data_IF_694758467088
#
_entry.id   IF_694758467088
#
_cell.length_a   1.000
_cell.length_b   1.000
_cell.length_c   1.000
_cell.angle_alpha   90.00
_cell.angle_beta   90.00
_cell.angle_gamma   90.00
#
_symmetry.space_group_name_H-M   'P 1'
#
loop_
_entity.id
_entity.type
_entity.pdbx_description
1 polymer ?
#
# COMPACT_ATOMS: atom_id res chain seq x y z
N UNK A 1 -28.14 -63.55 -14.50
CA UNK A 1 -28.47 -64.57 -13.73
C UNK A 1 -28.76 -63.83 -12.71
N UNK A 2 -29.96 -63.83 -12.09
CA UNK A 2 -30.43 -64.06 -11.01
C UNK A 2 -30.73 -62.57 -10.05
N UNK A 3 -31.64 -61.59 -10.41
CA UNK A 3 -33.34 -62.02 -9.86
C UNK A 3 -33.62 -61.50 -8.32
N UNK A 4 -34.36 -60.70 -8.21
CA UNK A 4 -35.10 -60.20 -7.68
C UNK A 4 -35.07 -59.85 -6.03
N UNK A 5 -36.25 -58.93 -5.18
CA UNK A 5 -37.32 -58.62 -5.04
C UNK A 5 -37.67 -57.34 -4.19
N UNK A 6 -38.41 -56.55 -4.71
CA UNK A 6 -39.91 -55.95 -4.30
C UNK A 6 -39.92 -56.08 -2.89
N UNK A 7 -40.26 -55.43 -2.30
CA UNK A 7 -41.34 -54.89 -0.39
C UNK A 7 -41.71 -53.55 -1.07
N UNK A 8 -42.47 -53.85 -0.89
CA UNK A 8 -43.73 -52.41 -1.18
C UNK A 8 -44.01 -52.67 0.23
N UNK A 9 -44.31 -51.72 1.32
CA UNK A 9 -45.11 -51.17 2.67
C UNK A 9 -45.14 -50.20 2.33
N UNK A 10 -46.75 -49.08 2.18
CA UNK A 10 -47.00 -47.97 2.84
C UNK A 10 -47.18 -48.12 4.08
N UNK A 11 -47.39 -47.20 4.48
CA UNK A 11 -47.46 -46.23 5.77
C UNK A 11 -48.07 -44.88 5.66
N UNK A 12 -49.40 -44.66 5.64
CA UNK A 12 -49.59 -43.33 6.00
C UNK A 12 -49.34 -42.92 6.91
N UNK A 13 -48.84 -41.56 7.23
CA UNK A 13 -49.37 -40.87 8.95
C UNK A 13 -48.67 -39.41 8.82
N UNK A 14 -49.39 -38.66 8.76
CA UNK A 14 -49.68 -37.28 9.18
C UNK A 14 -48.45 -35.99 8.89
N UNK A 15 -49.47 -35.24 8.13
CA UNK A 15 -49.31 -33.61 8.95
C UNK A 15 -48.43 -33.17 9.69
N UNK A 16 -47.58 -32.19 9.60
CA UNK A 16 -47.46 -31.53 10.31
C UNK A 16 -46.79 -30.09 9.50
N UNK A 17 -46.75 -28.68 10.37
CA UNK A 17 -47.06 -27.63 10.48
C UNK A 17 -45.88 -27.24 9.87
N UNK A 18 -46.04 -25.97 8.95
CA UNK A 18 -45.03 -25.28 8.76
C UNK A 18 -43.94 -24.47 9.78
N UNK A 19 -43.09 -24.93 9.20
CA UNK A 19 -41.71 -24.37 9.74
C UNK A 19 -41.72 -23.08 8.26
N UNK A 20 -42.07 -22.09 8.41
CA UNK A 20 -41.27 -20.77 7.90
C UNK A 20 -39.70 -20.86 7.94
N UNK A 21 -39.07 -21.45 7.14
CA UNK A 21 -37.61 -20.95 6.76
C UNK A 21 -37.64 -19.34 6.47
N UNK A 22 -37.54 -18.67 7.45
CA UNK A 22 -37.00 -17.66 7.17
C UNK A 22 -35.66 -17.34 6.22
N UNK A 23 -35.60 -16.92 5.64
CA UNK A 23 -34.10 -16.70 4.37
C UNK A 23 -33.60 -15.91 5.80
N UNK A 24 -32.39 -16.45 5.93
CA UNK A 24 -31.40 -15.55 6.89
C UNK A 24 -31.17 -14.08 5.58
N UNK A 25 -31.54 -13.00 5.56
CA UNK A 25 -31.25 -11.95 4.83
C UNK A 25 -29.08 -11.65 5.43
N UNK A 26 -28.79 -12.51 4.45
CA UNK A 26 -27.44 -11.90 4.48
C UNK A 26 -27.66 -10.23 4.97
N UNK A 27 -27.37 -9.93 5.85
CA UNK A 27 -27.03 -8.53 6.53
C UNK A 27 -25.55 -8.41 5.58
N UNK A 28 -25.72 -8.14 4.29
CA UNK A 28 -24.02 -7.28 3.98
C UNK A 28 -24.21 -6.06 4.60
N UNK A 29 -23.04 -6.25 5.55
CA UNK A 29 -22.92 -5.42 6.24
C UNK A 29 -21.66 -4.71 5.25
N UNK A 30 -22.05 -3.39 4.49
CA UNK A 30 -21.59 -2.70 4.22
C UNK A 30 -20.42 -1.93 5.30
N UNK A 31 -19.51 -2.80 5.28
CA UNK A 31 -18.21 -2.14 5.48
C UNK A 31 -17.79 -0.75 5.40
N UNK A 32 -18.09 0.28 6.43
CA UNK A 32 -17.81 1.52 5.46
C UNK A 32 -16.59 1.63 4.90
N UNK A 33 -16.42 2.07 3.53
CA UNK A 33 -15.53 2.13 2.88
C UNK A 33 -14.87 3.09 3.68
N UNK A 34 -12.80 2.34 4.22
CA UNK A 34 -12.06 3.30 5.35
C UNK A 34 -12.73 4.95 4.83
N UNK A 35 -13.05 5.50 5.81
CA UNK A 35 -12.99 7.05 5.71
C UNK A 35 -11.73 7.91 5.09
N UNK A 36 -11.93 8.34 3.85
CA UNK A 36 -10.87 9.08 3.35
C UNK A 36 -10.57 10.50 4.37
N UNK A 37 -10.11 10.22 5.57
CA UNK A 37 -9.72 10.95 6.25
C UNK A 37 -9.16 12.50 5.17
N UNK A 38 -9.38 13.36 4.99
CA UNK A 38 -9.10 14.84 3.89
C UNK A 38 -8.37 15.28 4.88
N UNK A 39 -7.75 14.90 5.76
CA UNK A 39 -7.09 15.76 7.11
C UNK A 39 -5.73 15.76 6.32
N UNK A 40 -5.28 16.72 5.96
CA UNK A 40 -3.52 16.90 5.75
C UNK A 40 -3.11 16.37 6.77
N UNK A 41 -1.63 16.03 6.13
CA UNK A 41 -0.42 14.75 6.27
C UNK A 41 0.13 15.49 7.67
N UNK A 42 0.67 14.58 7.95
CA UNK A 42 1.63 15.11 9.24
C UNK A 42 2.92 15.93 8.87
N UNK A 43 3.16 16.66 9.31
CA UNK A 43 4.72 17.38 8.96
C UNK A 43 5.64 16.80 9.30
N UNK A 44 6.75 16.49 7.98
CA UNK A 44 7.63 15.74 8.11
C UNK A 44 8.54 17.02 8.23
N UNK A 45 9.62 16.60 9.42
CA UNK A 45 11.02 17.56 9.41
C UNK A 45 11.96 16.80 9.26
N UNK A 46 13.01 17.46 8.79
CA UNK A 46 14.51 16.95 9.20
C UNK A 46 14.63 16.40 10.58
N UNK A 47 15.65 14.89 10.15
CA UNK A 47 15.44 14.11 11.31
C UNK A 47 14.34 13.17 11.18
N UNK A 48 13.20 13.59 11.21
CA UNK A 48 11.40 12.46 11.41
C UNK A 48 11.98 11.71 10.83
N UNK A 49 11.66 10.58 11.04
CA UNK A 49 11.22 8.70 10.20
C UNK A 49 9.86 8.82 9.70
N UNK A 50 10.70 8.19 8.57
CA UNK A 50 9.56 8.47 7.21
C UNK A 50 9.46 6.98 7.08
N UNK A 51 8.46 6.15 7.04
CA UNK A 51 8.17 4.49 7.16
C UNK A 51 7.02 4.58 6.32
N UNK A 52 7.15 3.47 5.39
CA UNK A 52 6.16 2.99 4.65
C UNK A 52 6.67 1.75 3.58
N UNK A 53 6.58 1.45 2.05
CA UNK A 53 6.43 0.14 1.17
C UNK A 53 7.91 0.73 0.30
N UNK A 54 8.67 -0.33 0.24
CA UNK A 54 10.35 0.38 -0.94
C UNK A 54 9.79 -0.12 -1.75
N UNK A 55 9.62 0.55 -2.91
CA UNK A 55 9.33 0.08 -4.39
C UNK A 55 10.90 0.77 -5.15
N UNK A 56 10.64 -0.64 -6.13
CA UNK A 56 12.00 -0.04 -7.40
C UNK A 56 11.26 -0.04 -8.65
N UNK A 57 11.29 1.10 -9.49
CA UNK A 57 11.06 1.36 -10.53
C UNK A 57 12.00 1.44 -11.56
N UNK A 58 11.76 0.81 -12.45
CA UNK A 58 12.73 0.39 -13.14
C UNK A 58 12.48 1.95 -14.07
N UNK A 59 13.38 2.75 -14.21
CA UNK A 59 13.33 3.97 -14.98
C UNK A 59 13.82 3.71 -16.23
N UNK A 60 13.37 4.88 -17.05
CA UNK A 60 14.17 4.68 -18.49
C UNK A 60 15.07 4.88 -18.46
N UNK A 61 16.62 4.00 -18.87
CA UNK A 61 18.05 3.67 -18.70
C UNK A 61 18.11 5.77 -19.69
N UNK A 62 19.05 5.81 -18.83
CA UNK A 62 19.73 7.23 -19.35
C UNK A 62 20.43 6.99 -20.88
N UNK A 63 20.68 8.44 -21.23
CA UNK A 63 21.52 8.12 -22.77
C UNK A 63 22.61 7.15 -22.96
N UNK A 64 23.10 7.34 -22.11
CA UNK A 64 24.15 5.80 -21.87
C UNK A 64 23.76 4.34 -21.50
N UNK A 65 21.96 3.96 -21.43
CA UNK A 65 21.81 2.84 -21.34
C UNK A 65 22.22 2.02 -19.94
N UNK A 66 22.84 2.77 -19.04
CA UNK A 66 22.55 2.24 -18.14
C UNK A 66 21.10 2.39 -17.45
N UNK A 67 20.66 1.13 -16.77
CA UNK A 67 19.47 1.28 -16.05
C UNK A 67 19.69 1.64 -14.80
N UNK A 68 19.37 2.55 -14.17
CA UNK A 68 19.00 3.14 -13.02
C UNK A 68 17.89 2.92 -12.57
N UNK A 69 17.98 2.19 -11.65
CA UNK A 69 17.18 1.71 -10.48
C UNK A 69 16.42 3.17 -9.49
N UNK A 70 15.18 3.28 -9.66
CA UNK A 70 15.05 4.48 -8.73
C UNK A 70 14.03 4.06 -7.76
N UNK A 71 14.44 3.97 -6.65
CA UNK A 71 13.72 3.43 -5.58
C UNK A 71 12.52 4.76 -5.09
N UNK A 72 11.65 4.17 -4.80
CA UNK A 72 10.14 4.87 -4.18
C UNK A 72 9.79 4.08 -3.03
N UNK A 73 9.21 5.16 -2.05
CA UNK A 73 8.65 4.75 -0.40
C UNK A 73 7.44 5.08 -0.83
N UNK A 74 6.31 4.32 -0.82
CA UNK A 74 5.34 4.42 -0.08
C UNK A 74 4.73 5.05 1.12
N UNK A 75 4.25 5.68 1.61
CA UNK A 75 3.72 6.51 3.16
C UNK A 75 2.89 6.59 3.18
N UNK A 76 2.66 7.12 4.25
CA UNK A 76 0.89 8.03 4.92
C UNK A 76 1.47 9.31 3.93
N UNK A 77 0.34 10.05 3.65
CA UNK A 77 0.80 11.83 3.47
C UNK A 77 1.33 12.05 4.58
N UNK A 78 1.71 13.26 4.20
CA UNK A 78 3.22 14.08 4.66
C UNK A 78 2.85 15.11 4.59
N UNK A 79 2.59 16.19 5.13
CA UNK A 79 3.36 17.38 4.58
C UNK A 79 4.73 17.89 4.89
N UNK A 80 5.39 18.95 3.79
CA UNK A 80 6.62 18.85 3.55
C UNK A 80 6.89 20.53 4.52
N UNK A 81 7.85 20.43 5.47
CA UNK A 81 8.40 22.05 5.41
C UNK A 81 8.49 23.46 4.37
N UNK A 82 8.12 23.99 4.46
CA UNK A 82 7.88 25.47 3.71
C UNK A 82 9.25 25.62 3.29
N UNK A 83 9.31 25.71 1.72
CA UNK A 83 7.85 26.30 0.67
C UNK A 83 6.89 25.23 0.33
N UNK A 84 7.46 24.21 1.12
CA UNK A 84 7.07 22.85 -0.25
C UNK A 84 5.33 22.66 0.33
N UNK A 85 4.94 22.47 1.67
CA UNK A 85 3.68 22.57 1.83
C UNK A 85 3.14 21.18 1.73
N UNK A 86 2.26 21.01 1.21
CA UNK A 86 1.14 20.19 0.72
C UNK A 86 1.62 19.56 -0.49
N UNK A 87 2.85 19.92 -1.46
CA UNK A 87 3.54 19.99 -2.99
C UNK A 87 2.05 20.07 -4.01
N UNK A 88 1.70 20.73 -3.41
CA UNK A 88 -0.14 21.22 -4.96
C UNK A 88 -1.13 19.67 -4.10
N UNK A 89 -1.13 19.12 -3.51
CA UNK A 89 -1.88 18.49 -3.37
C UNK A 89 -2.67 18.03 -2.23
N UNK A 90 -4.14 17.72 -1.69
CA UNK A 90 -5.06 17.95 -0.95
C UNK A 90 -4.83 17.43 0.87
N UNK A 91 -3.48 16.53 0.58
CA UNK A 91 -3.15 15.77 2.26
C UNK A 91 -2.21 15.77 2.41
N UNK A 92 -0.84 16.34 0.86
CA UNK A 92 0.43 16.20 0.74
C UNK A 92 1.24 14.68 0.19
N UNK A 93 1.85 15.00 -0.48
CA UNK A 93 2.49 13.63 -0.76
C UNK A 93 2.92 12.83 -0.29
N UNK A 94 2.57 11.16 -0.56
CA UNK A 94 2.29 9.78 -0.59
C UNK A 94 3.39 9.01 -0.54
N UNK A 95 3.77 9.56 -1.94
CA UNK A 95 5.06 8.59 -2.48
C UNK A 95 6.20 9.49 -2.62
N UNK A 96 7.63 9.23 -2.01
CA UNK A 96 8.57 9.41 -2.41
C UNK A 96 10.24 8.90 -2.81
N UNK A 97 10.27 9.75 -3.89
CA UNK A 97 11.46 9.32 -4.52
C UNK A 97 13.25 9.07 -3.76
N UNK A 98 13.40 8.05 -3.13
CA UNK A 98 14.99 7.96 -2.66
C UNK A 98 15.83 8.47 -3.17
N UNK A 99 16.78 9.32 -3.26
CA UNK A 99 17.99 9.49 -3.99
C UNK A 99 19.28 8.97 -3.94
N UNK A 100 20.02 7.64 -4.28
CA UNK A 100 20.61 7.17 -4.57
C UNK A 100 22.10 7.92 -4.79
N UNK A 101 22.97 8.41 -4.40
CA UNK A 101 24.24 8.75 -4.42
C UNK A 101 25.60 8.01 -4.60
N UNK A 102 25.75 6.62 -4.08
CA UNK A 102 26.65 5.81 -4.29
C UNK A 102 26.07 4.31 -4.08
N UNK A 103 26.88 3.50 -4.58
CA UNK A 103 26.30 2.32 -4.70
C UNK A 103 26.75 1.85 -3.37
N UNK A 104 27.01 2.05 -2.16
CA UNK A 104 26.38 1.34 -0.92
C UNK A 104 25.22 1.68 -0.42
N UNK A 105 24.72 2.86 -0.91
CA UNK A 105 22.98 3.08 -0.70
C UNK A 105 22.09 2.29 -1.52
N UNK A 106 22.43 2.13 -2.96
CA UNK A 106 21.74 1.32 -3.95
C UNK A 106 21.49 -0.44 -3.36
N UNK A 107 22.72 -0.53 -2.77
CA UNK A 107 22.86 -2.04 -1.97
C UNK A 107 21.90 -2.29 -0.96
N UNK A 108 21.80 -1.48 0.11
CA UNK A 108 21.05 -0.94 1.37
C UNK A 108 19.74 -0.98 0.69
N UNK A 109 19.42 -0.04 0.00
CA UNK A 109 17.80 0.12 -0.46
C UNK A 109 16.99 -1.26 -1.24
N UNK A 110 18.40 -2.23 -1.89
CA UNK A 110 18.25 -3.34 -2.49
C UNK A 110 17.56 -4.66 -1.69
N UNK A 111 17.96 -4.97 -0.35
CA UNK A 111 17.33 -5.59 0.60
C UNK A 111 16.12 -5.25 1.41
N UNK A 112 15.91 -3.60 0.84
CA UNK A 112 14.35 -3.59 1.32
C UNK A 112 13.23 -3.39 -0.17
N UNK A 113 13.58 -3.84 -0.62
CA UNK A 113 12.42 -3.37 -1.90
C UNK A 113 11.38 -4.91 -1.96
N UNK A 114 10.18 -4.51 -1.99
CA UNK A 114 9.13 -5.12 -1.77
C UNK A 114 8.28 -5.39 0.06
N UNK A 115 9.61 -4.29 0.90
CA UNK A 115 9.15 -4.31 1.98
C UNK A 115 8.95 -3.23 2.88
N UNK A 116 8.51 -3.19 3.92
CA UNK A 116 8.40 -1.93 5.11
C UNK A 116 9.88 -1.49 5.43
N UNK A 117 10.45 -0.46 5.11
CA UNK A 117 11.39 0.31 5.81
C UNK A 117 10.85 1.53 6.00
N UNK A 118 11.74 1.60 7.49
CA UNK A 118 12.03 3.19 8.19
C UNK A 118 13.47 4.17 7.99
N UNK A 119 12.85 4.90 7.28
CA UNK A 119 14.32 5.67 7.17
C UNK A 119 14.17 7.19 7.84
N UNK A 120 15.18 8.04 8.16
CA UNK A 120 15.75 9.14 8.88
C UNK A 120 15.35 9.96 7.33
N UNK A 121 14.74 10.85 7.55
CA UNK A 121 14.99 11.91 6.48
C UNK A 121 15.93 13.27 6.98
N UNK A 122 16.07 13.88 6.14
CA UNK A 122 17.03 14.75 6.50
C UNK A 122 16.87 16.09 5.43
N UNK A 123 16.53 15.60 4.75
CA UNK A 123 16.04 16.73 3.39
C UNK A 123 15.57 16.10 2.60
N UNK A 124 14.24 17.00 2.42
CA UNK A 124 13.33 16.22 1.38
C UNK A 124 12.49 17.62 0.53
N UNK A 125 11.90 17.16 -0.35
CA UNK A 125 11.29 18.54 -1.55
C UNK A 125 10.35 18.09 -2.18
N UNK A 126 9.05 18.73 -2.84
CA UNK A 126 7.84 18.79 -3.64
C UNK A 126 8.88 17.85 -5.33
N UNK A 127 8.58 17.07 -5.67
CA UNK A 127 8.81 16.84 -6.83
C UNK A 127 8.64 17.98 -7.75
N UNK A 128 8.96 18.81 -8.64
CA UNK A 128 9.16 19.57 -9.22
C UNK A 128 9.16 19.05 -10.88
N UNK A 129 9.61 18.11 -11.26
CA UNK A 129 9.79 18.01 -13.00
C UNK A 129 8.71 16.97 -13.30
N UNK A 130 7.89 17.20 -14.34
CA UNK A 130 6.79 16.47 -14.94
C UNK A 130 7.69 14.65 -15.21
N UNK A 131 8.43 14.51 -15.16
CA UNK A 131 9.18 12.81 -15.22
C UNK A 131 9.78 12.32 -14.01
N UNK A 132 9.09 13.26 -12.81
CA UNK A 132 9.19 11.93 -11.39
C UNK A 132 7.93 11.66 -11.46
N UNK A 133 8.73 10.28 -11.00
CA UNK A 133 7.35 9.32 -10.84
C UNK A 133 6.64 9.49 -9.24
N UNK A 134 7.48 10.04 -8.45
CA UNK A 134 7.18 10.84 -7.49
C UNK A 134 6.65 11.85 -6.47
N UNK A 135 5.71 12.54 -5.92
CA UNK A 135 5.31 13.12 -5.75
C UNK A 135 6.66 14.25 -4.56
N UNK A 136 7.17 13.74 -4.02
CA UNK A 136 8.29 14.05 -3.04
C UNK A 136 9.57 13.52 -3.33
N UNK A 137 10.85 13.84 -3.33
CA UNK A 137 11.69 13.68 -3.44
C UNK A 137 12.73 13.67 -1.82
N UNK A 138 13.29 12.45 -1.25
CA UNK A 138 14.31 12.63 -0.46
C UNK A 138 15.64 12.27 -1.02
N UNK A 139 16.63 13.52 -0.59
CA UNK A 139 17.76 13.96 -1.31
C UNK A 139 18.77 13.40 -0.34
N UNK A 140 18.71 13.20 1.23
CA UNK A 140 19.62 13.03 2.14
C UNK A 140 18.54 12.40 3.43
N UNK A 141 18.98 10.61 3.38
CA UNK A 141 18.42 10.21 4.37
C UNK A 141 19.34 8.60 5.02
N UNK A 142 18.95 8.34 6.34
CA UNK A 142 19.74 6.97 6.96
C UNK A 142 19.07 6.05 7.08
N UNK A 143 19.11 4.24 6.70
CA UNK A 143 18.40 3.75 7.32
C UNK A 143 18.30 3.72 8.77
N UNK A 144 16.62 3.35 9.40
CA UNK A 144 17.25 3.12 10.77
C UNK A 144 16.78 1.83 10.98
N UNK A 145 17.65 1.55 11.54
CA UNK A 145 17.74 -0.01 11.94
C UNK A 145 16.72 -0.45 13.27
N UNK A 146 15.84 -1.49 13.27
CA UNK A 146 15.72 -1.90 13.83
C UNK A 146 16.04 -2.83 15.25
N UNK A 147 16.40 -2.19 16.20
CA UNK A 147 16.71 -2.65 17.48
C UNK A 147 15.76 -3.53 17.73
#
# INVERSE_FOLDING_TARGET
>A
MTKRRFGRQLALGAIIAGVMAVPAAWAQQDEPAPAVDNKPGTLIKAGDVLSGELNSLRGHGDKKGKRSATYQLTSQPHRLPPPGGLCGLETGPETFQIVTNSDAQVAQLKGFVGKAVSLRVEEVACAQDAGQMSEAIVSKWSVVAKH
#
